data_IF_169894417180
#
_entry.id   IF_169894417180
#
_cell.length_a   1.000
_cell.length_b   1.000
_cell.length_c   1.000
_cell.angle_alpha   90.00
_cell.angle_beta   90.00
_cell.angle_gamma   90.00
#
_symmetry.space_group_name_H-M   'P 1'
#
loop_
_entity.id
_entity.type
_entity.pdbx_description
1 polymer ?
#
# COMPACT_ATOMS: atom_id res chain seq x y z
N UNK A 1 13.23 -17.75 -3.60
CA UNK A 1 13.02 -16.27 -3.77
C UNK A 1 11.77 -16.15 -5.04
N UNK A 2 10.22 -15.90 -4.38
CA UNK A 2 9.52 -15.57 -5.18
C UNK A 2 9.87 -14.46 -6.45
N UNK A 3 10.47 -13.11 -6.18
CA UNK A 3 10.67 -12.35 -6.63
C UNK A 3 12.15 -11.74 -7.40
N UNK A 4 12.66 -12.65 -7.61
CA UNK A 4 14.29 -12.24 -8.05
C UNK A 4 14.05 -11.94 -9.15
N UNK A 5 14.85 -11.01 -9.40
CA UNK A 5 15.21 -10.16 -10.54
C UNK A 5 13.84 -8.84 -10.74
N UNK A 6 12.69 -9.24 -10.56
CA UNK A 6 11.64 -8.05 -9.75
C UNK A 6 12.10 -6.89 -9.60
N UNK A 7 11.43 -5.74 -9.89
CA UNK A 7 12.10 -4.21 -9.59
C UNK A 7 10.23 -3.57 -9.06
N UNK A 8 10.00 -3.56 -7.77
CA UNK A 8 9.22 -3.04 -7.09
C UNK A 8 9.10 -2.12 -6.92
N UNK A 9 7.93 -1.15 -6.48
CA UNK A 9 7.77 0.45 -6.02
C UNK A 9 6.73 -0.30 -5.31
N UNK A 10 7.38 0.76 -4.31
CA UNK A 10 6.56 1.03 -2.33
C UNK A 10 6.52 2.42 -2.05
N UNK A 11 5.28 2.34 -2.05
CA UNK A 11 4.50 4.16 -1.67
C UNK A 11 4.39 4.50 -0.28
N UNK A 12 4.48 5.65 0.20
CA UNK A 12 4.11 5.34 1.85
C UNK A 12 5.84 4.85 2.99
N UNK A 13 6.40 4.39 2.51
CA UNK A 13 7.36 3.17 2.19
C UNK A 13 8.18 2.96 3.38
N UNK A 14 8.46 4.29 3.79
CA UNK A 14 9.49 4.61 4.83
C UNK A 14 9.22 4.21 6.73
N UNK A 15 8.30 3.62 7.18
CA UNK A 15 7.88 2.80 8.54
C UNK A 15 6.65 1.87 8.30
N UNK A 16 5.95 1.37 9.52
CA UNK A 16 5.14 0.77 9.39
C UNK A 16 4.89 -0.65 8.71
N UNK A 17 4.04 -0.56 8.01
CA UNK A 17 3.30 -1.54 6.56
C UNK A 17 4.14 -1.33 5.63
N UNK A 18 4.75 -0.37 5.48
CA UNK A 18 5.33 0.07 4.06
C UNK A 18 6.78 -0.34 4.46
N UNK A 19 7.23 -0.20 5.25
CA UNK A 19 8.77 -0.53 5.40
C UNK A 19 8.64 -2.37 5.80
N UNK A 20 7.38 -3.22 6.11
CA UNK A 20 7.40 -4.37 6.18
C UNK A 20 7.73 -4.92 5.40
N UNK A 21 6.65 -4.17 4.28
CA UNK A 21 6.11 -4.75 2.70
C UNK A 21 7.81 -4.49 1.82
N UNK A 22 8.83 -3.82 1.96
CA UNK A 22 9.93 -3.19 1.23
C UNK A 22 11.08 -4.45 1.71
N UNK A 23 10.91 -4.79 3.31
CA UNK A 23 11.93 -6.04 3.38
C UNK A 23 11.49 -7.37 3.45
N UNK A 24 9.89 -7.60 3.18
CA UNK A 24 9.62 -8.95 2.63
C UNK A 24 9.69 -9.06 0.87
N UNK A 25 9.76 -8.13 0.12
CA UNK A 25 9.87 -7.87 -1.24
C UNK A 25 11.13 -8.34 -1.16
N UNK A 26 12.31 -7.39 -0.82
CA UNK A 26 13.84 -7.69 -0.67
C UNK A 26 13.53 -8.86 -0.31
N UNK A 27 13.50 -9.60 0.70
CA UNK A 27 14.11 -11.21 1.17
C UNK A 27 13.80 -12.40 -0.08
N UNK A 28 12.70 -11.90 -0.74
CA UNK A 28 12.32 -12.69 -2.28
C UNK A 28 12.98 -12.05 -3.44
N UNK A 29 13.95 -11.05 -3.05
CA UNK A 29 14.65 -11.38 -3.99
C UNK A 29 14.59 -9.87 -5.21
N UNK A 30 13.49 -9.28 -4.86
CA UNK A 30 13.12 -7.37 -5.22
C UNK A 30 14.42 -6.47 -5.25
N UNK A 31 14.40 -6.09 -6.37
CA UNK A 31 15.15 -4.55 -5.97
C UNK A 31 13.87 -3.76 -5.72
N UNK A 32 13.96 -2.75 -5.46
CA UNK A 32 13.05 -1.92 -4.55
C UNK A 32 13.16 -0.60 -4.85
N UNK A 33 12.89 0.25 -5.33
CA UNK A 33 11.95 1.76 -5.36
C UNK A 33 11.08 2.15 -4.07
N UNK A 34 11.75 3.19 -3.48
CA UNK A 34 11.00 3.21 -1.73
C UNK A 34 10.65 4.91 -2.04
N UNK A 35 9.32 5.09 -1.88
CA UNK A 35 8.78 6.59 -2.68
C UNK A 35 8.30 6.79 -0.09
N UNK A 36 8.79 7.86 -0.36
CA UNK A 36 7.60 8.57 0.94
C UNK A 36 8.46 10.30 0.90
N UNK A 37 7.99 10.85 1.78
CA UNK A 37 7.95 12.33 2.18
C UNK A 37 8.87 12.49 3.28
N UNK A 38 9.36 11.46 3.68
CA UNK A 38 10.05 11.69 4.93
C UNK A 38 12.02 10.92 4.39
N UNK A 39 12.48 11.45 3.98
CA UNK A 39 13.57 11.52 3.21
C UNK A 39 14.46 11.21 4.37
N UNK A 40 14.84 11.06 6.06
CA UNK A 40 15.35 10.85 6.90
C UNK A 40 15.14 9.17 6.97
N UNK A 41 13.61 9.35 7.15
CA UNK A 41 13.37 7.56 7.31
C UNK A 41 13.73 6.67 5.73
N UNK A 42 13.56 7.23 4.83
CA UNK A 42 14.30 6.43 3.80
C UNK A 42 15.34 6.12 3.73
N UNK A 43 16.36 6.91 3.98
CA UNK A 43 17.76 6.97 3.93
C UNK A 43 17.92 5.69 4.73
N UNK A 44 17.47 5.76 6.29
CA UNK A 44 18.08 4.92 7.47
C UNK A 44 16.96 3.51 6.84
N UNK A 45 16.43 3.23 6.23
CA UNK A 45 15.42 2.12 5.08
C UNK A 45 16.65 1.56 4.37
N UNK A 46 16.70 2.52 3.70
CA UNK A 46 17.90 2.24 2.35
C UNK A 46 19.51 1.30 2.76
N UNK A 47 19.93 1.95 3.77
CA UNK A 47 21.19 1.16 4.98
C UNK A 47 20.42 0.16 5.45
N UNK A 48 19.81 0.01 5.61
CA UNK A 48 18.83 -1.24 6.62
C UNK A 48 18.87 -2.23 5.61
N UNK A 49 18.23 -2.47 4.01
CA UNK A 49 18.50 -3.01 2.75
C UNK A 49 19.61 -2.95 2.40
N UNK A 50 20.65 -2.62 2.57
CA UNK A 50 22.25 -2.55 2.33
C UNK A 50 23.10 -3.52 3.00
N UNK A 51 22.74 -3.26 3.88
CA UNK A 51 23.15 -4.68 4.95
C UNK A 51 22.79 -5.40 4.59
N UNK A 52 21.39 -6.15 3.99
CA UNK A 52 21.15 -7.11 3.77
C UNK A 52 21.77 -7.49 2.28
N UNK A 53 22.25 -6.87 1.76
CA UNK A 53 22.65 -7.10 0.47
C UNK A 53 21.73 -6.78 -1.08
N UNK A 54 20.48 -6.35 -0.28
CA UNK A 54 19.01 -5.77 -1.28
C UNK A 54 19.56 -4.67 -1.83
N UNK A 55 19.16 -4.55 -3.18
CA UNK A 55 19.46 -3.43 -3.96
C UNK A 55 17.84 -2.23 -3.67
N UNK A 56 18.57 -0.99 -3.54
CA UNK A 56 16.99 -0.11 -3.24
C UNK A 56 17.94 1.21 -3.92
N UNK A 57 16.67 2.00 -4.29
CA UNK A 57 16.68 3.18 -4.30
C UNK A 57 15.62 3.79 -4.03
N UNK A 58 16.17 4.87 -3.23
CA UNK A 58 15.06 6.00 -2.40
C UNK A 58 14.80 7.27 -3.04
N UNK A 59 13.57 7.27 -3.07
CA UNK A 59 13.14 8.94 -3.90
C UNK A 59 12.14 9.46 -2.87
N UNK A 60 12.22 10.88 -2.81
CA UNK A 60 11.40 11.69 -1.84
C UNK A 60 9.91 12.08 -2.99
N UNK A 61 8.77 11.63 -2.44
CA UNK A 61 7.73 11.67 -3.78
C UNK A 61 6.46 12.03 -2.98
N UNK A 62 6.10 13.12 -3.21
CA UNK A 62 4.25 13.43 -2.52
C UNK A 62 2.97 12.88 -3.69
N UNK A 63 2.55 11.56 -3.62
CA UNK A 63 2.01 10.60 -4.20
C UNK A 63 0.36 11.41 -4.37
N UNK A 64 0.19 12.51 -4.26
CA UNK A 64 -0.94 13.73 -4.38
C UNK A 64 -0.60 14.46 -5.37
N UNK A 65 1.00 14.72 -5.66
CA UNK A 65 1.27 15.85 -7.11
C UNK A 65 1.81 14.56 -8.17
N UNK A 66 1.30 14.97 -9.07
CA UNK A 66 1.11 14.18 -10.40
C UNK A 66 2.12 14.14 -11.43
N UNK A 67 3.01 15.22 -10.87
CA UNK A 67 4.51 15.55 -12.37
C UNK A 67 5.34 14.84 -11.34
N UNK A 68 5.37 14.79 -9.59
CA UNK A 68 6.00 14.56 -8.89
C UNK A 68 6.34 12.89 -9.40
N UNK A 69 5.08 11.92 -9.41
CA UNK A 69 4.71 10.53 -9.27
C UNK A 69 5.27 10.47 -10.83
N UNK A 70 5.04 11.05 -12.00
CA UNK A 70 5.15 10.75 -13.15
C UNK A 70 6.74 10.86 -13.29
N UNK A 71 7.82 11.91 -12.64
CA UNK A 71 8.72 12.11 -13.16
C UNK A 71 9.57 10.96 -12.14
N UNK A 72 9.05 10.57 -10.74
CA UNK A 72 10.03 9.43 -10.75
C UNK A 72 9.70 8.28 -10.86
N UNK A 73 8.43 7.94 -11.70
CA UNK A 73 8.44 6.43 -12.18
C UNK A 73 8.89 6.56 -13.27
N UNK A 74 9.73 7.71 -14.03
CA UNK A 74 10.23 7.80 -15.18
C UNK A 74 11.88 7.56 -14.80
N UNK A 75 12.60 8.03 -13.89
CA UNK A 75 13.73 7.81 -13.19
C UNK A 75 14.33 6.11 -12.69
N UNK A 76 12.41 6.06 -11.91
CA UNK A 76 12.74 4.25 -11.42
C UNK A 76 13.11 3.40 -12.57
N UNK A 77 12.07 3.81 -14.05
CA UNK A 77 12.23 2.67 -15.59
C UNK A 77 14.03 3.31 -15.90
N UNK A 78 14.26 4.60 -15.87
CA UNK A 78 15.06 5.03 -16.15
C UNK A 78 16.62 3.79 -15.70
N UNK A 79 16.84 3.61 -14.62
CA UNK A 79 17.37 3.17 -13.68
C UNK A 79 17.02 1.77 -13.92
N UNK A 80 16.07 0.85 -13.68
CA UNK A 80 16.12 -0.68 -13.44
C UNK A 80 15.94 -1.05 -14.86
N UNK A 81 15.25 -0.42 -15.79
CA UNK A 81 14.81 -0.96 -17.25
C UNK A 81 13.18 -1.35 -17.22
N UNK A 82 13.35 -1.72 -16.14
CA UNK A 82 11.19 -2.33 -16.17
C UNK A 82 10.80 -1.99 -14.44
N UNK A 83 9.34 -2.08 -14.48
CA UNK A 83 8.69 -2.30 -12.95
C UNK A 83 7.23 -3.42 -13.36
N UNK A 84 8.00 -3.86 -12.36
CA UNK A 84 7.20 -5.31 -12.33
C UNK A 84 5.76 -5.10 -11.23
N UNK A 85 6.37 -4.06 -10.39
CA UNK A 85 5.42 -4.86 -9.25
C UNK A 85 5.15 -2.87 -8.86
N UNK A 86 3.88 -2.65 -8.44
CA UNK A 86 3.23 -1.65 -7.58
C UNK A 86 2.79 -1.92 -6.40
N UNK A 87 2.95 -1.24 -5.14
CA UNK A 87 2.56 -1.29 -3.97
C UNK A 87 2.07 -0.05 -3.55
N UNK A 88 0.68 0.63 -3.91
CA UNK A 88 0.21 1.40 -2.87
C UNK A 88 -0.53 1.49 -1.91
N UNK A 89 0.77 1.61 -1.07
CA UNK A 89 0.69 1.94 0.31
C UNK A 89 0.72 3.19 1.13
N UNK A 90 1.11 4.11 0.46
CA UNK A 90 0.63 5.95 1.29
C UNK A 90 -0.42 6.20 1.69
N UNK A 91 -0.68 6.43 2.45
CA UNK A 91 -1.82 7.10 3.34
C UNK A 91 -2.19 7.72 4.40
N UNK A 92 -2.81 8.27 4.90
CA UNK A 92 -3.32 9.62 5.97
C UNK A 92 -4.22 9.49 6.78
N UNK A 93 -4.25 8.96 7.53
CA UNK A 93 -6.15 9.26 8.68
C UNK A 93 -5.87 10.65 9.39
N UNK A 94 -7.37 10.98 9.19
CA UNK A 94 -7.76 12.05 9.90
C UNK A 94 -8.43 11.54 11.03
N UNK A 95 -8.26 11.87 12.50
CA UNK A 95 -9.61 12.19 13.55
C UNK A 95 -10.13 13.21 13.50
N UNK A 96 -11.75 12.95 14.24
CA UNK A 96 -12.79 13.68 14.05
C UNK A 96 -14.39 13.21 13.40
N UNK A 97 -15.13 14.24 13.85
CA UNK A 97 -16.58 14.04 13.30
C UNK A 97 -16.91 14.15 12.34
N UNK A 98 -18.34 14.09 11.76
CA UNK A 98 -18.99 14.67 10.72
C UNK A 98 -19.03 15.99 11.17
N UNK A 99 -18.83 16.98 12.22
CA UNK A 99 -19.08 18.39 12.69
C UNK A 99 -18.08 19.10 12.79
N UNK A 100 -16.76 18.02 13.00
CA UNK A 100 -15.28 18.42 13.42
C UNK A 100 -14.65 18.58 12.67
N UNK A 101 -14.38 17.54 10.92
CA UNK A 101 -13.58 17.48 10.14
C UNK A 101 -14.12 18.79 9.18
N UNK A 102 -12.74 19.29 8.91
CA UNK A 102 -12.67 20.64 7.78
C UNK A 102 -12.82 19.87 6.18
N UNK A 103 -13.31 20.75 5.14
CA UNK A 103 -12.83 20.34 3.91
C UNK A 103 -11.55 20.41 3.48
N UNK A 104 -11.10 20.85 4.05
CA UNK A 104 -9.20 20.49 3.71
C UNK A 104 -8.59 19.17 4.56
N UNK A 105 -9.31 19.02 5.33
CA UNK A 105 -8.68 17.27 5.58
C UNK A 105 -9.53 16.20 5.18
N UNK A 106 -10.66 16.90 4.97
CA UNK A 106 -11.34 15.54 3.71
C UNK A 106 -10.59 15.99 2.16
N UNK A 107 -10.63 16.68 1.55
CA UNK A 107 -10.23 16.72 0.23
C UNK A 107 -8.30 16.50 0.74
N UNK A 108 -7.30 16.52 1.78
CA UNK A 108 -5.89 16.02 1.44
C UNK A 108 -6.14 14.43 2.32
N UNK A 109 -7.40 13.82 2.85
CA UNK A 109 -7.10 12.45 2.96
C UNK A 109 -7.69 11.87 1.44
N UNK A 110 -8.38 12.94 0.82
CA UNK A 110 -8.94 12.22 -0.60
C UNK A 110 -7.57 12.26 -1.21
N UNK A 111 -6.51 13.32 -2.01
CA UNK A 111 -5.98 13.24 -2.22
C UNK A 111 -4.63 12.41 -2.24
N UNK A 112 -4.44 12.29 -0.75
CA UNK A 112 -3.40 11.24 -0.90
C UNK A 112 -3.88 9.62 -1.48
N UNK A 113 -5.11 9.65 -0.23
CA UNK A 113 -5.19 7.50 -0.26
C UNK A 113 -5.81 7.05 -1.43
N UNK A 114 -6.71 7.97 -2.29
CA UNK A 114 -7.42 7.80 -3.51
C UNK A 114 -6.35 8.32 -4.76
N UNK A 115 -6.48 9.66 -5.05
CA UNK A 115 -5.95 10.46 -6.46
C UNK A 115 -4.61 9.92 -6.23
N UNK A 116 -3.72 10.09 -5.11
CA UNK A 116 -2.29 9.56 -5.00
C UNK A 116 -2.58 7.94 -5.14
N UNK A 117 -3.04 7.34 -5.15
CA UNK A 117 -3.34 5.58 -5.57
C UNK A 117 -3.58 5.43 -7.16
N UNK A 118 -4.14 6.23 -7.75
CA UNK A 118 -5.22 6.35 -9.41
C UNK A 118 -3.76 7.48 -9.99
N UNK A 119 -3.13 8.09 -9.31
CA UNK A 119 -1.46 8.63 -10.22
C UNK A 119 -0.97 7.47 -10.20
N UNK A 120 -0.29 7.10 -8.88
CA UNK A 120 0.83 5.78 -8.72
C UNK A 120 0.25 5.08 -10.07
N UNK A 121 -1.04 4.03 -10.20
CA UNK A 121 -1.07 3.27 -10.81
C UNK A 121 -1.29 3.44 -12.30
N UNK A 122 -1.71 4.87 -13.09
CA UNK A 122 -1.47 5.80 -13.91
C UNK A 122 -0.12 5.77 -14.56
N UNK A 123 0.78 6.12 -13.81
CA UNK A 123 2.22 6.15 -14.20
C UNK A 123 2.60 5.09 -14.88
N UNK A 124 2.43 3.44 -13.98
CA UNK A 124 2.75 2.44 -14.70
C UNK A 124 2.12 1.58 -15.45
N UNK A 125 1.37 2.27 -15.57
CA UNK A 125 0.12 1.46 -16.38
C UNK A 125 0.82 0.93 -17.88
N UNK A 126 1.05 1.91 -18.74
CA UNK A 126 1.60 1.98 -20.13
C UNK A 126 2.77 1.30 -20.10
N UNK A 127 4.20 1.13 -19.16
CA UNK A 127 5.08 0.09 -18.96
C UNK A 127 4.84 -1.39 -18.72
N UNK A 128 3.68 -1.47 -17.83
CA UNK A 128 3.54 -2.78 -17.31
C UNK A 128 2.53 -2.98 -18.39
N UNK A 129 1.78 -2.84 -19.41
CA UNK A 129 1.40 -3.23 -20.51
C UNK A 129 2.40 -3.37 -21.74
N UNK A 130 3.12 -2.37 -21.79
CA UNK A 130 4.04 -2.62 -22.65
C UNK A 130 5.26 -3.72 -22.54
N UNK A 131 5.26 -4.65 -21.22
CA UNK A 131 6.11 -5.60 -20.66
C UNK A 131 5.15 -6.77 -20.61
N UNK A 132 4.18 -6.68 -20.78
CA UNK A 132 2.94 -7.92 -20.96
C UNK A 132 3.15 -8.63 -19.58
N UNK A 133 3.15 -7.76 -18.72
CA UNK A 133 3.18 -8.18 -17.09
C UNK A 133 3.22 -7.23 -16.22
N UNK A 134 2.41 -7.11 -15.20
CA UNK A 134 2.68 -6.53 -13.46
C UNK A 134 1.76 -7.01 -12.49
N UNK A 135 1.91 -6.54 -11.51
CA UNK A 135 0.96 -6.80 -10.14
C UNK A 135 0.87 -5.43 -9.84
N UNK A 136 -0.36 -5.18 -9.59
CA UNK A 136 -0.37 -4.02 -8.80
C UNK A 136 -1.22 -4.23 -6.99
N UNK A 137 -0.47 -3.98 -6.27
CA UNK A 137 -1.08 -4.34 -5.02
C UNK A 137 -1.67 -3.16 -4.45
N UNK A 138 -2.93 -2.76 -3.82
CA UNK A 138 -3.25 -1.73 -2.98
C UNK A 138 -3.14 -1.89 -1.77
N UNK A 139 -3.12 -0.80 -0.80
CA UNK A 139 -3.31 -1.23 0.50
C UNK A 139 -4.51 -0.41 0.98
N UNK A 140 -6.00 -0.83 1.18
CA UNK A 140 -6.98 -0.91 1.24
C UNK A 140 -7.22 -0.47 2.92
N UNK A 141 -8.49 -1.22 3.65
CA UNK A 141 -8.38 -0.91 4.75
C UNK A 141 -9.95 -1.50 5.14
N UNK A 142 -10.36 -2.35 5.97
CA UNK A 142 -11.71 -2.81 6.49
C UNK A 142 -13.23 -1.31 6.57
N UNK A 143 -12.11 0.10 6.96
CA UNK A 143 -12.95 0.91 7.10
C UNK A 143 -13.51 1.25 5.53
N UNK A 144 -13.20 0.72 4.58
CA UNK A 144 -13.56 0.73 3.17
C UNK A 144 -15.19 0.02 2.72
N UNK A 145 -14.73 -0.99 3.65
CA UNK A 145 -16.06 -2.06 3.16
C UNK A 145 -17.41 -1.91 4.60
N UNK A 146 -16.84 -1.64 5.62
CA UNK A 146 -17.38 -1.58 6.93
C UNK A 146 -17.89 0.04 7.29
N UNK A 147 -16.98 0.81 6.86
CA UNK A 147 -16.72 2.62 7.75
C UNK A 147 -15.79 2.25 8.83
N UNK A 148 -16.00 3.34 9.59
CA UNK A 148 -15.27 3.52 10.62
C UNK A 148 -15.48 4.87 11.16
N UNK A 149 -15.69 4.52 12.88
CA UNK A 149 -16.00 5.14 13.93
C UNK A 149 -14.97 6.22 14.87
N UNK A 150 -13.28 6.02 14.45
CA UNK A 150 -12.12 6.31 14.64
C UNK A 150 -11.57 6.75 14.00
N UNK A 151 -12.00 7.20 12.55
CA UNK A 151 -11.06 8.32 11.78
C UNK A 151 -12.63 9.27 11.33
N UNK A 152 -12.02 10.23 11.57
CA UNK A 152 -12.54 11.33 10.39
C UNK A 152 -13.32 11.16 8.53
N UNK A 153 -14.97 11.14 8.85
CA UNK A 153 -15.27 10.66 7.57
C UNK A 153 -14.57 10.44 5.92
N UNK A 154 -13.53 11.40 5.92
CA UNK A 154 -12.94 11.20 4.52
C UNK A 154 -11.97 9.96 4.65
N UNK A 155 -12.17 8.96 5.50
CA UNK A 155 -11.02 8.09 5.24
C UNK A 155 -11.41 6.64 4.64
N UNK A 156 -12.79 6.26 5.70
CA UNK A 156 -13.66 5.07 4.59
C UNK A 156 -13.98 5.13 2.97
N UNK A 157 -14.37 6.23 3.40
CA UNK A 157 -14.85 6.42 1.85
C UNK A 157 -13.60 6.76 0.94
N UNK A 158 -12.74 6.99 1.10
CA UNK A 158 -11.01 7.25 0.54
C UNK A 158 -10.67 5.82 0.20
N UNK A 159 -10.72 4.66 0.74
CA UNK A 159 -10.36 3.50 1.13
C UNK A 159 -11.25 2.80 -0.16
N UNK A 160 -13.01 2.80 0.33
CA UNK A 160 -14.24 2.53 -0.41
C UNK A 160 -13.59 2.60 -2.24
N UNK A 161 -13.10 4.07 -1.97
CA UNK A 161 -12.60 4.26 -3.53
C UNK A 161 -11.98 3.17 -4.40
N UNK A 162 -10.51 2.95 -3.15
CA UNK A 162 -9.44 2.50 -3.60
C UNK A 162 -10.39 1.14 -3.83
N UNK A 163 -11.07 0.45 -3.29
CA UNK A 163 -11.44 -1.41 -3.79
C UNK A 163 -12.28 -0.66 -5.04
N UNK A 164 -12.69 0.38 -5.15
CA UNK A 164 -13.61 0.07 -6.49
C UNK A 164 -12.41 0.08 -7.48
N UNK A 165 -11.70 1.27 -7.14
CA UNK A 165 -11.04 1.53 -8.32
C UNK A 165 -9.24 0.25 -8.83
N UNK A 166 -9.42 -0.51 -7.07
CA UNK A 166 -8.84 -1.63 -8.13
C UNK A 166 -9.62 -2.68 -8.93
N UNK A 167 -11.16 -2.64 -8.64
CA UNK A 167 -11.95 -3.47 -9.45
C UNK A 167 -11.78 -2.71 -10.77
N UNK A 168 -12.19 -1.94 -11.10
CA UNK A 168 -11.78 -1.09 -12.46
C UNK A 168 -10.46 -1.12 -13.06
N UNK A 169 -9.49 -1.22 -12.49
CA UNK A 169 -8.65 -1.59 -13.23
C UNK A 169 -7.66 -2.70 -13.29
N UNK A 170 -8.21 -3.77 -12.51
CA UNK A 170 -8.56 -5.09 -12.99
C UNK A 170 -8.71 -5.46 -14.27
N UNK A 171 -10.26 -4.95 -14.56
CA UNK A 171 -10.78 -5.46 -15.90
C UNK A 171 -10.26 -5.12 -16.88
N UNK A 172 -9.50 -3.41 -16.60
CA UNK A 172 -8.85 -3.01 -18.03
C UNK A 172 -7.74 -3.31 -18.19
N UNK A 173 -6.48 -3.72 -17.65
CA UNK A 173 -5.61 -4.29 -17.68
C UNK A 173 -5.30 -5.42 -17.23
N UNK A 174 -5.92 -6.61 -17.37
CA UNK A 174 -6.28 -8.16 -17.69
C UNK A 174 -5.71 -8.35 -18.63
N UNK A 175 -6.08 -7.79 -20.29
CA UNK A 175 -5.88 -8.41 -21.46
C UNK A 175 -4.51 -7.93 -21.70
N UNK A 176 -3.60 -7.31 -20.83
CA UNK A 176 -2.11 -6.72 -20.43
C UNK A 176 -1.34 -7.57 -19.90
N UNK A 177 -1.85 -9.24 -19.32
CA UNK A 177 -1.31 -9.91 -18.47
C UNK A 177 -0.69 -9.18 -16.61
N UNK A 178 -1.62 -7.80 -16.22
CA UNK A 178 -1.71 -7.10 -14.97
C UNK A 178 -2.94 -7.72 -14.61
N UNK A 179 -2.42 -7.97 -13.49
CA UNK A 179 -3.74 -8.12 -12.18
C UNK A 179 -3.07 -7.33 -11.14
N UNK A 180 -4.45 -6.38 -10.58
CA UNK A 180 -4.14 -5.32 -9.93
C UNK A 180 -5.58 -6.34 -8.60
N UNK A 181 -4.92 -5.93 -7.36
CA UNK A 181 -5.29 -6.61 -5.99
C UNK A 181 -5.62 -5.24 -5.12
N UNK A 182 -6.15 -5.78 -4.05
CA UNK A 182 -5.66 -5.16 -3.16
C UNK A 182 -5.66 -5.85 -1.49
N UNK A 183 -5.18 -5.63 -0.51
CA UNK A 183 -4.91 -6.08 1.02
C UNK A 183 -6.23 -5.03 1.53
N UNK A 184 -7.05 -5.70 2.74
CA UNK A 184 -7.81 -4.71 3.57
C UNK A 184 -7.37 -5.50 4.95
N UNK A 185 -6.37 -4.37 5.08
CA UNK A 185 -6.15 -4.49 7.13
C UNK A 185 -6.78 -3.69 7.83
N UNK A 186 -7.28 -4.62 9.32
CA UNK A 186 -7.98 -3.76 10.16
C UNK A 186 -6.97 -3.69 11.20
N UNK A 187 -6.31 -3.40 11.84
CA UNK A 187 -5.93 -3.26 13.17
C UNK A 187 -4.66 -3.73 13.52
N UNK A 188 -3.56 -3.10 13.21
CA UNK A 188 -2.03 -3.37 12.64
C UNK A 188 -0.92 -2.66 13.46
N UNK A 189 -0.30 -3.52 14.71
CA UNK A 189 0.72 -2.79 15.65
C UNK A 189 1.18 -1.87 14.58
N UNK A 190 1.22 -0.62 14.65
CA UNK A 190 2.00 0.54 14.09
C UNK A 190 2.38 1.50 15.02
N UNK A 191 3.14 2.41 14.99
CA UNK A 191 3.53 3.91 15.32
C UNK A 191 2.34 4.52 15.07
N UNK A 192 1.12 4.90 14.99
CA UNK A 192 -0.06 4.83 14.40
C UNK A 192 -1.15 4.07 15.94
N UNK A 193 -0.78 2.83 16.06
CA UNK A 193 -1.78 2.01 17.07
C UNK A 193 -1.02 2.61 18.16
N UNK A 194 -0.09 2.58 18.70
CA UNK A 194 0.97 3.21 19.83
C UNK A 194 0.41 4.05 20.19
N UNK A 195 -0.64 4.86 20.16
CA UNK A 195 -1.20 6.33 20.52
C UNK A 195 -2.25 5.62 21.40
N UNK A 196 -2.93 4.52 21.23
CA UNK A 196 -3.98 4.08 21.65
C UNK A 196 -4.00 3.69 23.25
N UNK A 197 -5.08 4.32 24.02
CA UNK A 197 -5.19 3.54 25.83
C UNK A 197 -5.34 2.45 25.48
N UNK A 198 -4.77 1.36 26.83
CA UNK A 198 -4.61 0.21 27.21
C UNK A 198 -6.39 -0.30 27.01
N UNK A 199 -7.12 0.58 27.26
CA UNK A 199 -8.21 -0.01 27.40
C UNK A 199 -9.14 -0.05 25.58
N UNK A 200 -8.63 1.04 24.59
CA UNK A 200 -9.10 1.08 23.41
C UNK A 200 -8.04 -0.07 23.07
N UNK A 201 -6.98 -0.39 23.08
CA UNK A 201 -5.91 -1.77 22.66
C UNK A 201 -6.56 -2.79 22.89
N UNK A 202 -7.35 -3.00 24.26
CA UNK A 202 -7.96 -4.43 24.64
C UNK A 202 -9.12 -4.09 23.99
N UNK A 203 -10.48 -3.33 23.94
CA UNK A 203 -11.60 -2.98 23.28
C UNK A 203 -11.42 -3.95 21.74
N UNK A 204 -10.09 -3.31 21.02
CA UNK A 204 -10.28 -3.72 19.68
C UNK A 204 -9.68 -5.06 19.63
N UNK A 205 -8.71 -5.84 20.69
CA UNK A 205 -8.21 -6.96 20.35
C UNK A 205 -9.64 -7.99 20.81
N UNK A 206 -10.19 -7.54 21.70
CA UNK A 206 -11.68 -8.32 21.66
C UNK A 206 -12.31 -8.28 20.98
N UNK A 207 -12.42 -7.71 19.58
CA UNK A 207 -13.52 -7.75 18.29
C UNK A 207 -13.10 -8.51 17.52
N UNK A 208 -11.53 -8.72 17.07
CA UNK A 208 -10.68 -9.84 16.64
C UNK A 208 -10.62 -11.10 16.72
N UNK A 209 -11.16 -12.04 16.24
CA UNK A 209 -11.51 -13.58 16.49
C UNK A 209 -10.20 -13.96 16.32
N UNK A 210 -9.03 -13.96 16.04
CA UNK A 210 -7.61 -14.32 16.25
C UNK A 210 -7.13 -13.93 17.81
N UNK A 211 -7.47 -12.86 18.52
CA UNK A 211 -7.44 -12.48 19.80
C UNK A 211 -6.14 -11.39 19.39
N UNK A 212 -5.61 -11.63 18.62
CA UNK A 212 -4.36 -9.88 18.82
C UNK A 212 -4.90 -9.15 17.55
N UNK A 213 -3.93 -8.06 17.68
CA UNK A 213 -3.28 -6.79 16.59
C UNK A 213 -2.71 -7.78 15.64
N UNK A 214 -3.01 -7.21 14.06
CA UNK A 214 -2.05 -7.81 13.13
C UNK A 214 -0.85 -7.32 13.37
N UNK A 215 0.48 -8.01 12.88
CA UNK A 215 1.32 -7.11 12.42
C UNK A 215 1.36 -6.55 11.32
N UNK A 216 2.61 -5.60 11.01
CA UNK A 216 3.23 -5.44 9.51
C UNK A 216 3.60 -6.14 8.82
N UNK A 217 4.15 -7.13 9.16
CA UNK A 217 4.70 -8.81 8.54
C UNK A 217 3.20 -9.75 7.80
N UNK A 218 2.12 -9.35 8.63
CA UNK A 218 0.88 -10.60 8.84
C UNK A 218 0.44 -9.66 6.99
N UNK A 219 0.39 -8.38 6.92
CA UNK A 219 0.27 -7.62 5.55
C UNK A 219 1.22 -7.81 4.71
N UNK A 220 2.36 -7.62 4.79
CA UNK A 220 3.48 -7.99 4.22
C UNK A 220 3.72 -9.13 3.25
N UNK A 221 3.60 -10.12 4.05
CA UNK A 221 3.02 -11.43 3.03
C UNK A 221 1.54 -11.64 2.48
N UNK A 222 0.63 -11.22 2.85
CA UNK A 222 -0.17 -10.69 2.01
C UNK A 222 0.01 -10.40 0.58
N UNK A 223 0.74 -9.37 0.59
CA UNK A 223 1.48 -8.31 -0.32
C UNK A 223 2.03 -9.05 -1.07
N UNK A 224 2.81 -9.81 -0.74
CA UNK A 224 4.06 -10.54 -1.20
C UNK A 224 3.34 -12.02 -2.19
N UNK A 225 2.28 -12.25 -1.46
CA UNK A 225 1.59 -13.45 -2.31
C UNK A 225 0.72 -13.27 -3.54
N UNK A 226 -0.20 -11.84 -3.34
CA UNK A 226 -0.77 -10.71 -4.39
C UNK A 226 -0.02 -10.49 -5.33
N UNK A 227 1.45 -10.18 -4.78
CA UNK A 227 2.58 -9.87 -5.69
C UNK A 227 3.41 -10.71 -6.48
N UNK A 228 3.15 -12.06 -6.13
CA UNK A 228 3.71 -13.01 -6.92
C UNK A 228 3.09 -13.50 -7.97
N UNK A 229 3.82 -14.74 -8.90
CA UNK A 229 3.29 -15.48 -9.86
C UNK A 229 2.09 -16.70 -9.13
N UNK A 230 2.33 -16.65 -8.12
CA UNK A 230 1.34 -17.62 -7.47
C UNK A 230 0.08 -16.85 -7.71
N UNK A 231 -0.21 -15.78 -7.10
CA UNK A 231 -1.64 -15.59 -7.69
C UNK A 231 -2.04 -15.01 -8.91
N UNK A 232 -0.83 -15.70 -10.02
CA UNK A 232 -1.63 -15.33 -11.40
C UNK A 232 -2.57 -15.52 -11.69
N UNK A 233 -3.62 -15.99 -11.07
CA UNK A 233 -5.36 -16.28 -11.59
C UNK A 233 -6.14 -15.07 -10.43
N UNK A 234 -5.25 -14.27 -10.07
CA UNK A 234 -6.12 -13.11 -8.64
C UNK A 234 -6.12 -12.33 -9.52
N UNK A 235 -7.47 -11.58 -9.82
CA UNK A 235 -7.60 -9.97 -10.45
C UNK A 235 -8.96 -9.40 -9.68
N UNK A 236 -8.52 -8.22 -9.34
CA UNK A 236 -9.82 -7.25 -8.74
C UNK A 236 -10.07 -8.08 -7.54
N UNK A 237 -9.20 -8.70 -6.37
CA UNK A 237 -9.93 -9.04 -5.17
C UNK A 237 -9.34 -7.69 -4.17
N UNK A 238 -10.11 -8.17 -2.91
CA UNK A 238 -9.46 -7.54 -1.97
C UNK A 238 -9.82 -8.58 -0.33
N UNK A 239 -8.32 -8.87 -0.90
CA UNK A 239 -7.89 -9.40 0.51
C UNK A 239 -7.70 -9.40 1.59
N UNK A 240 -9.12 -9.74 2.31
CA UNK A 240 -8.90 -9.24 4.05
C UNK A 240 -7.71 -9.93 4.95
N UNK A 241 -7.06 -9.19 5.70
CA UNK A 241 -6.69 -9.34 7.04
C UNK A 241 -6.85 -8.76 8.05
N UNK A 242 -7.30 -9.40 8.42
CA UNK A 242 -8.18 -8.21 9.47
C UNK A 242 -8.69 -9.41 10.68
N UNK A 243 -7.71 -10.48 10.81
CA UNK A 243 -8.05 -11.50 11.90
C UNK A 243 -9.46 -11.87 12.27
N UNK A 244 -10.48 -11.85 11.17
CA UNK A 244 -11.69 -12.22 11.34
C UNK A 244 -12.45 -11.45 11.75
N UNK A 245 -11.66 -9.91 12.11
CA UNK A 245 -13.14 -9.23 12.25
C UNK A 245 -14.19 -8.53 11.16
N UNK A 246 -13.87 -9.00 10.31
CA UNK A 246 -14.82 -8.69 8.45
C UNK A 246 -15.03 -10.28 8.17
N UNK A 247 -15.96 -10.68 7.93
CA UNK A 247 -16.04 -12.06 6.81
C UNK A 247 -17.16 -11.85 6.19
N UNK A 248 -16.79 -11.57 4.47
CA UNK A 248 -18.05 -11.10 3.54
C UNK A 248 -17.14 -12.40 2.46
#
# INVERSE_FOLDING_TARGET
MKLKDRVAIVTGAARGIGKAIVLTLVREGARVAILDIDEGSLEALKNEIERREGEALTISCNVAKSGEVSEVVKRIFRTFGRIDILVNNAGIIRRGTIETVTEEEWDRVIEVNLKGTFLCCKSVAGIMKSQGYGKIVNVSSIAGKMGDITSAPGYGPSKAGVDALTKTLARQLAPYHVNVNAVSPHAIETEMSAQWSEERRREIIASIPLGRLGKPEDVAEAVLFLASDEASFITGEILDVNGGALMD
#
